data_IF_628837532023
#
_entry.id   IF_628837532023
#
_cell.length_a   1.000
_cell.length_b   1.000
_cell.length_c   1.000
_cell.angle_alpha   90.00
_cell.angle_beta   90.00
_cell.angle_gamma   90.00
#
_symmetry.space_group_name_H-M   'P 1'
#
loop_
_entity.id
_entity.type
_entity.pdbx_description
1 polymer ?
#
# COMPACT_ATOMS: atom_id res chain seq x y z
N UNK A 1 24.54 10.70 26.67
CA UNK A 1 23.12 9.96 25.64
C UNK A 1 23.69 8.81 25.76
N UNK A 2 23.91 7.36 26.35
CA UNK A 2 24.63 6.69 26.41
C UNK A 2 23.93 5.67 24.69
N UNK A 3 24.91 5.79 23.97
CA UNK A 3 24.04 4.76 23.03
C UNK A 3 24.69 3.22 22.93
N UNK A 4 23.32 2.57 23.85
CA UNK A 4 23.09 1.25 23.30
C UNK A 4 23.92 0.50 21.95
N UNK A 5 24.26 -0.54 22.08
CA UNK A 5 24.77 -1.46 21.14
C UNK A 5 23.59 -1.67 20.18
N UNK A 6 23.83 -2.35 19.47
CA UNK A 6 23.28 -2.99 18.52
C UNK A 6 22.03 -4.57 19.22
N UNK A 7 23.17 -5.22 19.83
CA UNK A 7 22.81 -6.28 20.54
C UNK A 7 22.24 -6.11 21.94
N UNK A 8 22.43 -4.97 22.48
CA UNK A 8 21.56 -4.48 24.10
C UNK A 8 20.47 -4.44 23.54
N UNK A 9 19.83 -3.69 22.37
CA UNK A 9 18.87 -2.98 21.65
C UNK A 9 18.27 -4.13 20.98
N UNK A 10 18.45 -5.30 20.65
CA UNK A 10 18.64 -7.02 20.26
C UNK A 10 17.84 -7.25 21.51
N UNK A 11 18.49 -7.14 22.75
CA UNK A 11 18.21 -8.20 24.31
C UNK A 11 17.02 -7.36 24.95
N UNK A 12 17.11 -6.13 24.45
CA UNK A 12 15.67 -5.39 25.07
C UNK A 12 14.53 -5.64 24.34
N UNK A 13 14.33 -6.01 23.48
CA UNK A 13 13.75 -6.00 22.88
C UNK A 13 13.16 -7.35 22.42
N UNK A 14 13.89 -8.48 22.58
CA UNK A 14 14.12 -9.81 22.42
C UNK A 14 14.15 -10.33 20.73
N UNK A 15 14.55 -9.11 20.22
CA UNK A 15 14.93 -9.37 18.62
C UNK A 15 16.31 -9.76 18.39
N UNK A 16 16.17 -11.15 17.53
CA UNK A 16 18.01 -11.65 17.06
C UNK A 16 18.72 -10.29 16.74
N UNK A 17 19.94 -10.93 17.10
CA UNK A 17 20.55 -9.38 16.15
C UNK A 17 20.74 -9.58 14.93
N UNK A 18 20.91 -10.63 14.02
CA UNK A 18 20.90 -10.44 12.48
C UNK A 18 19.53 -10.02 11.62
N UNK A 19 18.59 -10.03 12.66
CA UNK A 19 17.49 -9.43 12.35
C UNK A 19 17.31 -7.74 12.38
N UNK A 20 17.61 -7.13 14.15
CA UNK A 20 17.93 -5.87 13.64
C UNK A 20 19.32 -5.53 12.84
N UNK A 21 20.00 -6.33 13.10
CA UNK A 21 20.98 -5.67 11.95
C UNK A 21 20.50 -5.46 10.46
N UNK A 22 19.53 -6.50 9.74
CA UNK A 22 19.50 -6.83 8.72
C UNK A 22 18.29 -5.06 8.48
N UNK A 23 17.70 -5.02 9.87
CA UNK A 23 16.36 -3.69 9.58
C UNK A 23 17.07 -2.48 9.75
N UNK A 24 18.71 -2.33 10.67
CA UNK A 24 19.09 -1.43 10.19
C UNK A 24 19.70 -0.84 8.96
N UNK A 25 20.37 -2.08 8.07
CA UNK A 25 20.20 -1.58 6.74
C UNK A 25 19.88 -1.28 5.80
N UNK A 26 18.43 -1.94 5.91
CA UNK A 26 17.47 -1.81 5.13
C UNK A 26 17.03 -0.28 5.47
N UNK A 27 17.01 0.18 6.54
CA UNK A 27 16.59 1.58 6.95
C UNK A 27 17.46 2.24 6.65
N UNK A 28 19.11 2.14 6.69
CA UNK A 28 19.98 3.12 6.19
C UNK A 28 19.90 3.15 5.06
N UNK A 29 19.74 2.53 3.59
CA UNK A 29 19.41 2.31 2.30
C UNK A 29 18.30 2.98 2.00
N UNK A 30 16.79 3.31 2.97
CA UNK A 30 15.92 3.39 2.18
C UNK A 30 15.51 4.66 3.15
N UNK A 31 16.03 4.75 4.04
CA UNK A 31 15.48 6.32 4.61
C UNK A 31 15.87 7.60 3.82
N UNK A 32 16.30 7.83 2.95
CA UNK A 32 16.65 8.86 2.19
C UNK A 32 14.95 9.25 1.29
N UNK A 33 14.66 8.02 1.12
CA UNK A 33 13.48 7.54 0.69
C UNK A 33 11.81 7.56 0.92
N UNK A 34 12.42 7.79 2.63
CA UNK A 34 11.13 8.27 3.35
C UNK A 34 11.09 9.62 4.02
N UNK A 35 11.93 10.24 3.55
CA UNK A 35 12.16 12.02 3.51
C UNK A 35 12.35 12.47 2.18
N UNK A 36 12.50 11.68 1.13
CA UNK A 36 12.77 12.71 -0.22
C UNK A 36 11.28 13.29 -0.36
N UNK A 37 11.35 14.42 -0.98
CA UNK A 37 9.68 14.58 -1.75
C UNK A 37 9.55 14.25 -2.88
N UNK A 38 9.27 12.79 -2.43
CA UNK A 38 9.01 11.68 -3.32
C UNK A 38 7.71 11.45 -2.88
N UNK A 39 6.83 12.30 -2.15
CA UNK A 39 5.66 12.53 -1.90
C UNK A 39 4.76 12.65 -3.08
N UNK A 40 5.38 13.22 -4.34
CA UNK A 40 4.52 13.49 -5.33
C UNK A 40 4.47 11.82 -6.05
N UNK A 41 5.56 10.86 -6.09
CA UNK A 41 5.32 9.37 -6.77
C UNK A 41 4.06 8.44 -5.76
N UNK A 42 4.20 8.72 -4.85
CA UNK A 42 3.06 8.41 -3.86
C UNK A 42 1.80 8.78 -4.02
N UNK A 43 1.58 9.80 -4.36
CA UNK A 43 0.68 10.53 -4.64
C UNK A 43 0.13 10.34 -5.89
N UNK A 44 1.27 10.36 -6.99
CA UNK A 44 0.94 9.67 -8.62
C UNK A 44 0.44 8.18 -8.46
N UNK A 45 0.85 7.30 -7.77
CA UNK A 45 0.30 5.96 -7.17
C UNK A 45 -1.15 6.09 -6.69
N UNK A 46 -1.14 6.47 -5.76
CA UNK A 46 -2.73 7.52 -5.06
C UNK A 46 -4.33 7.51 -6.32
N UNK A 47 -3.57 8.15 -6.99
CA UNK A 47 -4.40 9.20 -8.18
C UNK A 47 -4.62 7.93 -9.29
N UNK A 48 -3.34 7.12 -9.61
CA UNK A 48 -3.92 6.40 -10.69
C UNK A 48 -4.59 5.23 -9.85
N UNK A 49 -4.41 4.81 -8.77
CA UNK A 49 -5.51 3.78 -7.90
C UNK A 49 -6.62 4.34 -8.00
N UNK A 50 -6.93 5.70 -7.36
CA UNK A 50 -8.17 6.22 -7.35
C UNK A 50 -9.42 6.08 -8.85
N UNK A 51 -8.62 6.29 -9.94
CA UNK A 51 -9.08 6.46 -10.99
C UNK A 51 -9.03 5.49 -11.78
N UNK A 52 -8.74 4.20 -11.71
CA UNK A 52 -9.01 2.92 -11.78
C UNK A 52 -10.15 2.38 -11.19
N UNK A 53 -10.30 2.93 -10.06
CA UNK A 53 -11.19 2.09 -9.53
C UNK A 53 -12.76 3.00 -9.85
N UNK A 54 -12.22 4.03 -10.02
CA UNK A 54 -13.37 5.05 -10.47
C UNK A 54 -13.87 4.26 -11.69
N UNK A 55 -13.09 4.47 -12.68
CA UNK A 55 -13.09 3.48 -14.38
C UNK A 55 -14.48 2.30 -13.81
N UNK A 56 -13.90 1.44 -12.96
CA UNK A 56 -14.22 0.07 -12.78
C UNK A 56 -15.81 -0.07 -11.99
N UNK A 57 -15.59 0.97 -10.76
CA UNK A 57 -16.78 1.30 -10.52
C UNK A 57 -17.92 1.73 -11.75
N UNK A 58 -17.65 2.71 -12.58
CA UNK A 58 -18.73 3.03 -13.61
C UNK A 58 -18.87 2.07 -14.15
N UNK A 59 -18.07 0.77 -15.11
CA UNK A 59 -18.32 -0.35 -15.35
C UNK A 59 -19.58 -1.30 -14.96
N UNK A 60 -18.92 -1.17 -13.88
CA UNK A 60 -19.79 -2.41 -12.77
C UNK A 60 -21.09 -1.43 -12.44
N UNK A 61 -21.75 -0.28 -12.71
CA UNK A 61 -22.71 0.04 -12.84
C UNK A 61 -23.60 0.50 -14.05
N UNK A 62 -22.41 0.27 -15.50
CA UNK A 62 -22.86 0.21 -16.43
C UNK A 62 -23.61 -1.32 -16.49
N UNK A 63 -22.65 -2.28 -16.09
CA UNK A 63 -23.19 -3.76 -16.63
C UNK A 63 -24.62 -4.31 -15.75
N UNK A 64 -24.66 -3.35 -14.48
CA UNK A 64 -25.74 -3.97 -13.24
C UNK A 64 -26.75 -3.25 -14.02
N UNK A 65 -26.86 -2.06 -15.02
CA UNK A 65 -28.20 -1.74 -15.28
C UNK A 65 -28.36 -2.75 -17.00
N UNK A 66 -27.25 -2.64 -17.50
CA UNK A 66 -27.91 -3.53 -18.96
C UNK A 66 -28.05 -5.12 -18.18
N UNK A 67 -27.85 -5.87 -17.28
CA UNK A 67 -28.18 -6.97 -17.05
C UNK A 67 -30.06 -6.79 -16.06
N UNK A 68 -29.98 -5.68 -15.70
CA UNK A 68 -31.10 -5.46 -15.37
C UNK A 68 -32.17 -5.03 -16.29
N UNK A 69 -32.32 -4.59 -16.96
CA UNK A 69 -32.58 -4.12 -18.51
C UNK A 69 -32.81 -5.33 -19.09
N UNK A 70 -31.80 -6.08 -19.58
CA UNK A 70 -31.81 -7.64 -20.14
C UNK A 70 -33.24 -8.57 -19.29
N UNK A 71 -32.78 -8.24 -17.88
CA UNK A 71 -33.84 -9.29 -17.26
C UNK A 71 -35.17 -9.21 -17.33
N UNK A 72 -35.25 -7.54 -17.41
CA UNK A 72 -36.66 -6.95 -17.51
C UNK A 72 -37.28 -7.34 -18.69
N UNK A 73 -36.20 -7.05 -20.10
CA UNK A 73 -36.62 -7.25 -21.23
C UNK A 73 -36.94 -9.22 -21.88
N UNK A 74 -36.31 -9.98 -20.76
CA UNK A 74 -36.42 -11.81 -21.16
C UNK A 74 -37.44 -12.17 -20.51
N UNK A 75 -38.06 -11.44 -19.55
CA UNK A 75 -39.52 -11.64 -19.21
C UNK A 75 -39.07 -12.71 -17.87
N UNK A 76 -38.32 -12.53 -17.54
CA UNK A 76 -36.92 -13.38 -16.34
C UNK A 76 -37.63 -12.05 -14.64
N UNK A 77 -38.46 -11.09 -14.64
CA UNK A 77 -38.61 -11.07 -13.07
C UNK A 77 -40.89 -10.97 -13.87
#
# INVERSE_FOLDING_TARGET
MEEKTLNEIAAEYEIHPNQLSRWKAEFLNNAARAFSKEAGEVEKVKQSYEKEKDELLRQIGQLSYEVTWLKKKSGRI
#
